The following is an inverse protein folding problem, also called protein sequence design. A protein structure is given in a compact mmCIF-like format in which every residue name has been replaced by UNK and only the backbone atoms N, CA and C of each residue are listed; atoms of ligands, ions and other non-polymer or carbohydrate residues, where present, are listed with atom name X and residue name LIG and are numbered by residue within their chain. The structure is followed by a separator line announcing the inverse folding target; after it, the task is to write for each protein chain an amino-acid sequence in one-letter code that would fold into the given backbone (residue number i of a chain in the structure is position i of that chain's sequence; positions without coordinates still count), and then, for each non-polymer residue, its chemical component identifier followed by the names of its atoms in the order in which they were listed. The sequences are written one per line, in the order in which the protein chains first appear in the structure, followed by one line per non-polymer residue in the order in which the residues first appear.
data_IF_200691036872
#
_entry.id   IF_200691036872
#
_cell.length_a   1.000
_cell.length_b   1.000
_cell.length_c   1.000
_cell.angle_alpha   90.00
_cell.angle_beta   90.00
_cell.angle_gamma   90.00
#
_symmetry.space_group_name_H-M   'P 1'
#
loop_
_entity.id
_entity.type
_entity.pdbx_description
1 polymer ?
#
# COMPACT_ATOMS: atom_id res chain seq x y z
N UNK A 1 14.10 3.81 8.27
CA UNK A 1 13.73 4.75 7.81
C UNK A 1 12.17 5.17 7.35
N UNK A 2 11.66 4.31 7.66
CA UNK A 2 10.52 4.34 7.93
C UNK A 2 9.69 5.32 9.28
N UNK A 3 10.44 5.31 10.13
CA UNK A 3 10.15 6.17 11.26
C UNK A 3 10.75 7.87 11.12
N UNK A 4 11.53 7.84 10.00
CA UNK A 4 12.07 9.10 9.25
C UNK A 4 10.37 9.74 8.98
N UNK A 5 10.13 8.98 7.65
CA UNK A 5 9.24 9.21 6.64
C UNK A 5 7.97 9.79 7.47
N UNK A 6 7.81 8.61 8.69
CA UNK A 6 6.48 8.98 9.36
C UNK A 6 6.53 10.19 10.54
N UNK A 7 7.74 10.58 10.78
CA UNK A 7 8.14 11.85 11.38
C UNK A 7 8.19 13.16 10.58
N UNK A 8 8.36 13.15 9.40
CA UNK A 8 8.54 13.93 8.42
C UNK A 8 6.75 14.06 8.05
N UNK A 9 5.68 12.71 7.78
CA UNK A 9 4.81 13.44 7.73
C UNK A 9 3.60 14.51 8.67
N UNK A 10 4.04 13.99 9.93
CA UNK A 10 3.41 14.73 11.19
C UNK A 10 3.79 16.02 11.09
N UNK A 11 5.13 16.12 11.12
CA UNK A 11 5.96 17.80 10.58
C UNK A 11 4.84 18.51 9.86
N UNK A 12 5.13 17.49 8.30
CA UNK A 12 4.58 18.61 7.40
C UNK A 12 3.13 18.76 7.32
N UNK A 13 2.33 17.53 7.87
CA UNK A 13 1.07 17.64 7.81
C UNK A 13 0.09 17.87 9.40
N UNK A 14 0.42 17.64 10.15
CA UNK A 14 -0.47 17.36 11.40
C UNK A 14 -0.29 15.79 11.56
N UNK A 15 -1.05 15.74 12.91
CA UNK A 15 -2.05 14.24 12.65
C UNK A 15 -3.38 14.39 12.03
N UNK A 16 -3.39 13.28 11.29
CA UNK A 16 -4.55 13.47 10.32
C UNK A 16 -6.12 13.18 11.26
N UNK A 17 -5.91 12.22 12.24
CA UNK A 17 -7.01 12.13 13.18
C UNK A 17 -7.42 12.95 13.79
N UNK A 18 -6.65 13.78 13.94
CA UNK A 18 -7.56 15.20 14.65
C UNK A 18 -7.42 16.45 13.74
N UNK A 19 -6.78 15.83 12.45
CA UNK A 19 -6.57 17.47 11.63
C UNK A 19 -5.76 18.43 12.40
N UNK A 20 -5.29 18.20 12.90
CA UNK A 20 -4.52 19.48 14.21
C UNK A 20 -4.38 21.01 13.10
N UNK A 21 -3.75 20.54 11.68
CA UNK A 21 -3.44 21.51 10.91
C UNK A 21 -4.59 22.06 10.32
N UNK A 22 -5.82 21.43 10.52
CA UNK A 22 -7.28 22.06 10.35
C UNK A 22 -7.89 22.53 8.66
N UNK A 23 -6.43 21.44 7.68
CA UNK A 23 -7.04 21.41 6.50
C UNK A 23 -8.64 21.11 6.16
N UNK A 24 -8.74 21.61 4.75
CA UNK A 24 -10.69 20.96 4.22
C UNK A 24 -9.92 19.64 4.20
N UNK A 25 -11.28 19.03 4.58
CA UNK A 25 -11.45 17.54 4.41
C UNK A 25 -12.43 17.13 3.84
N UNK A 26 -12.03 15.79 3.09
CA UNK A 26 -12.69 15.18 2.26
C UNK A 26 -13.13 13.61 2.48
N UNK A 27 -14.39 12.52 2.16
CA UNK A 27 -14.30 11.33 2.39
C UNK A 27 -13.44 10.54 1.56
N UNK A 28 -12.68 9.93 2.29
CA UNK A 28 -11.94 8.87 1.51
C UNK A 28 -12.90 8.64 0.09
N UNK A 29 -13.68 8.08 0.37
CA UNK A 29 -14.60 7.30 -1.08
C UNK A 29 -14.94 8.18 -2.09
N UNK A 30 -14.73 9.62 -1.79
CA UNK A 30 -14.93 10.67 -2.26
C UNK A 30 -13.88 11.12 -3.32
N UNK A 31 -12.54 10.56 -2.61
CA UNK A 31 -11.78 10.81 -3.82
C UNK A 31 -11.75 9.73 -4.95
N UNK A 32 -11.98 8.39 -4.95
CA UNK A 32 -12.37 7.42 -6.20
C UNK A 32 -12.77 6.71 -6.23
N UNK A 33 -12.83 5.47 -6.93
CA UNK A 33 -13.81 4.21 -6.52
C UNK A 33 -13.37 3.36 -5.88
N UNK A 34 -14.25 2.53 -5.46
CA UNK A 34 -13.52 1.68 -4.45
C UNK A 34 -14.16 0.15 -5.10
N UNK A 35 -13.31 -0.94 -5.04
CA UNK A 35 -14.00 -2.20 -5.70
C UNK A 35 -13.34 -3.07 -4.33
N UNK A 36 -14.12 -4.18 -4.50
CA UNK A 36 -13.57 -5.42 -3.85
C UNK A 36 -12.87 -6.01 -4.74
N UNK A 37 -12.05 -7.12 -4.85
CA UNK A 37 -11.39 -7.82 -5.43
C UNK A 37 -11.71 -9.02 -5.80
N UNK A 38 -11.36 -9.87 -6.65
CA UNK A 38 -11.54 -11.22 -7.33
C UNK A 38 -12.01 -12.14 -6.41
N UNK A 39 -12.98 -12.90 -6.73
CA UNK A 39 -12.97 -14.45 -5.69
C UNK A 39 -12.84 -15.09 -6.74
N UNK A 40 -12.09 -15.95 -6.78
CA UNK A 40 -11.79 -16.91 -7.82
C UNK A 40 -11.62 -18.59 -7.07
N UNK A 41 -11.56 -19.66 -7.78
CA UNK A 41 -11.14 -20.69 -7.64
C UNK A 41 -9.80 -21.23 -8.27
N UNK A 42 -9.20 -21.70 -7.02
CA UNK A 42 -7.71 -22.23 -7.98
C UNK A 42 -7.91 -23.17 -9.00
N UNK A 43 -7.25 -23.09 -9.69
CA UNK A 43 -7.27 -24.27 -10.77
C UNK A 43 -5.89 -24.89 -11.06
N UNK A 44 -5.36 -25.88 -11.57
CA UNK A 44 -4.11 -26.17 -11.82
C UNK A 44 -3.62 -25.89 -13.50
N UNK A 45 -4.56 -25.93 -14.63
CA UNK A 45 -4.02 -25.43 -15.71
C UNK A 45 -5.14 -24.23 -16.40
N UNK A 46 -5.00 -22.86 -15.99
CA UNK A 46 -5.94 -21.61 -16.03
C UNK A 46 -5.11 -20.96 -16.87
N UNK A 47 -6.14 -19.64 -16.76
CA UNK A 47 -4.79 -18.50 -17.24
C UNK A 47 -4.18 -17.86 -16.00
N UNK A 48 -2.51 -18.27 -16.14
CA UNK A 48 -1.92 -17.08 -15.21
C UNK A 48 -2.17 -15.98 -14.97
N UNK A 49 -1.96 -15.74 -14.31
CA UNK A 49 -2.28 -13.83 -13.50
C UNK A 49 -1.38 -13.70 -12.58
N UNK A 50 -0.76 -12.67 -11.97
CA UNK A 50 -0.29 -11.93 -10.93
C UNK A 50 -0.96 -11.42 -10.14
N UNK A 51 -1.51 -11.79 -9.13
CA UNK A 51 -2.70 -11.64 -7.76
C UNK A 51 -2.46 -10.92 -6.72
N UNK A 52 -2.60 -9.85 -6.04
CA UNK A 52 -1.94 -9.01 -4.89
C UNK A 52 -2.53 -10.13 -3.77
N UNK A 53 -2.40 -10.72 -3.27
CA UNK A 53 -3.26 -11.38 -1.45
C UNK A 53 -2.31 -10.74 -0.73
N UNK A 54 -2.96 -10.91 0.31
CA UNK A 54 -2.91 -10.52 2.01
C UNK A 54 -1.34 -10.65 2.48
N UNK A 55 -0.98 -12.07 2.34
CA UNK A 55 0.86 -11.96 2.06
C UNK A 55 1.47 -11.15 2.05
N UNK A 56 1.05 -10.52 0.75
CA UNK A 56 2.10 -9.99 -0.19
C UNK A 56 2.96 -8.55 0.47
N UNK A 57 1.38 -7.96 1.13
CA UNK A 57 1.58 -6.44 1.95
C UNK A 57 2.35 -6.35 2.50
N UNK A 58 3.08 -7.57 3.63
CA UNK A 58 3.84 -7.58 4.71
C UNK A 58 4.20 -6.28 5.60
N UNK A 59 4.79 -5.85 5.10
CA UNK A 59 5.33 -4.35 6.23
C UNK A 59 5.76 -3.21 4.98
N UNK A 60 5.08 -3.35 3.67
CA UNK A 60 5.46 -2.80 2.49
C UNK A 60 4.62 -1.53 2.87
N UNK A 61 4.86 -0.61 1.95
CA UNK A 61 3.85 0.80 1.97
C UNK A 61 3.80 0.86 0.16
N UNK A 62 4.48 0.03 -0.21
CA UNK A 62 4.54 0.49 -1.86
C UNK A 62 4.76 -0.89 -2.89
N UNK A 63 4.28 -1.69 -3.80
CA UNK A 63 4.26 -2.52 -4.60
C UNK A 63 4.76 -1.98 -5.59
N UNK A 64 5.46 -2.01 -6.05
CA UNK A 64 6.48 -1.86 -7.32
C UNK A 64 6.65 -2.50 -8.48
N UNK A 65 6.33 -3.69 -8.73
CA UNK A 65 6.52 -4.86 -9.23
C UNK A 65 5.31 -5.70 -9.17
N UNK A 66 4.87 -6.39 -10.36
CA UNK A 66 3.64 -7.42 -10.56
C UNK A 66 4.78 -8.70 -9.50
N UNK A 67 6.34 -8.77 -10.04
CA UNK A 67 7.02 -9.72 -9.34
C UNK A 67 7.12 -9.96 -8.01
N UNK A 68 6.31 -9.07 -7.27
CA UNK A 68 6.33 -8.89 -5.79
C UNK A 68 5.20 -9.52 -4.98
N UNK A 69 3.97 -9.65 -6.15
CA UNK A 69 2.69 -10.32 -5.88
C UNK A 69 2.87 -12.31 -5.99
N UNK A 70 1.57 -12.35 -5.55
CA UNK A 70 1.38 -14.18 -5.76
C UNK A 70 1.07 -14.10 -7.04
N UNK A 71 0.97 -15.55 -7.80
CA UNK A 71 0.39 -15.60 -8.93
C UNK A 71 -0.80 -16.70 -8.66
N UNK A 72 -1.51 -16.45 -9.52
CA UNK A 72 -3.00 -17.71 -9.34
C UNK A 72 -3.44 -17.78 -10.84
N UNK A 73 -3.83 -18.93 -11.36
CA UNK A 73 -4.52 -19.29 -12.23
C UNK A 73 -5.87 -19.12 -12.53
N UNK A 74 -6.57 -18.47 -13.68
CA UNK A 74 -8.50 -18.48 -13.29
C UNK A 74 -8.47 -19.30 -14.94
N UNK A 75 -10.15 -19.39 -14.19
CA UNK A 75 -11.27 -20.14 -15.52
C UNK A 75 -10.84 -18.94 -16.82
N UNK A 76 -11.05 -18.02 -16.70
CA UNK A 76 -11.06 -17.22 -17.87
C UNK A 76 -10.54 -15.39 -17.72
N UNK A 77 -10.30 -15.04 -18.82
CA UNK A 77 -9.60 -13.62 -18.63
C UNK A 77 -10.40 -13.05 -17.58
N UNK A 78 -9.73 -11.88 -16.31
CA UNK A 78 -10.30 -11.10 -15.75
C UNK A 78 -10.86 -9.60 -16.40
N UNK A 79 -12.04 -9.30 -16.25
CA UNK A 79 -12.26 -8.13 -17.12
C UNK A 79 -11.44 -6.89 -16.26
N UNK A 80 -11.73 -6.09 -17.29
CA UNK A 80 -10.52 -4.62 -16.74
C UNK A 80 -10.94 -3.86 -15.74
N UNK A 81 -12.11 -4.51 -14.92
CA UNK A 81 -12.14 -3.57 -14.27
C UNK A 81 -11.37 -4.48 -12.47
N UNK A 82 -11.17 -5.72 -12.78
CA UNK A 82 -10.28 -6.09 -12.08
C UNK A 82 -8.92 -5.55 -12.10
N UNK A 83 -8.55 -5.18 -13.26
CA UNK A 83 -7.05 -4.92 -13.28
C UNK A 83 -6.53 -3.94 -12.05
N UNK A 84 -5.09 -3.76 -12.02
CA UNK A 84 -4.44 -3.22 -11.20
C UNK A 84 -4.10 -2.30 -11.90
N UNK A 85 -3.82 -0.64 -11.95
CA UNK A 85 -3.31 0.36 -12.18
C UNK A 85 -2.13 0.68 -11.33
N UNK A 86 -1.29 1.84 -12.31
CA UNK A 86 -0.52 2.43 -11.55
C UNK A 86 -1.55 3.36 -10.37
N UNK A 87 -0.64 3.27 -9.14
CA UNK A 87 -0.99 4.42 -8.21
C UNK A 87 -2.42 4.07 -7.37
N UNK A 88 -2.77 2.72 -7.62
CA UNK A 88 -3.92 1.98 -7.07
C UNK A 88 -3.43 1.89 -5.67
N UNK A 89 -4.48 2.36 -4.89
CA UNK A 89 -4.25 1.82 -3.24
C UNK A 89 -5.39 0.56 -3.13
N UNK A 90 -4.84 -0.43 -2.52
CA UNK A 90 -5.33 -1.81 -1.98
C UNK A 90 -5.15 -1.86 -0.48
N UNK A 91 -6.20 -2.66 0.11
CA UNK A 91 -6.15 -2.43 1.55
C UNK A 91 -6.92 -3.67 1.93
N UNK A 92 -6.13 -4.54 2.85
CA UNK A 92 -6.76 -6.21 2.73
C UNK A 92 -8.19 -5.56 3.74
N UNK A 93 -8.96 -6.39 3.15
CA UNK A 93 -10.34 -6.51 3.74
C UNK A 93 -10.80 -7.07 4.81
N UNK A 94 -10.13 -8.74 4.71
CA UNK A 94 -10.23 -9.61 6.04
C UNK A 94 -9.63 -10.64 5.94
N UNK A 95 -8.77 -10.83 7.00
CA UNK A 95 -7.92 -11.80 7.25
C UNK A 95 -8.46 -12.14 8.83
N UNK A 96 -7.64 -13.45 9.15
CA UNK A 96 -8.14 -14.19 10.05
C UNK A 96 -7.11 -13.29 11.45
N UNK A 97 -6.18 -12.79 10.99
CA UNK A 97 -5.09 -11.97 11.87
C UNK A 97 -5.61 -10.55 11.64
N UNK A 98 -6.62 -9.63 12.70
CA UNK A 98 -6.89 -8.27 12.50
C UNK A 98 -6.35 -7.76 12.58
N UNK A 99 -4.85 -7.87 12.89
CA UNK A 99 -3.50 -6.63 13.06
C UNK A 99 -3.36 -5.86 11.43
N UNK A 100 -3.66 -7.33 10.08
CA UNK A 100 -3.75 -7.19 9.15
C UNK A 100 -4.31 -6.41 8.48
N UNK A 101 -6.07 -6.65 9.09
CA UNK A 101 -6.90 -5.78 8.42
C UNK A 101 -6.79 -4.04 7.98
N UNK A 102 -7.32 -3.44 7.14
CA UNK A 102 -7.18 -2.09 6.57
C UNK A 102 -5.55 -2.04 6.52
N UNK A 103 -4.30 -2.67 6.45
CA UNK A 103 -3.57 -2.53 5.66
C UNK A 103 -3.67 -2.35 4.59
N UNK A 104 -2.33 -1.07 3.71
CA UNK A 104 -2.89 -0.02 2.97
C UNK A 104 -1.35 0.05 2.11
N UNK A 105 -1.58 -0.49 0.69
CA UNK A 105 -0.27 -0.33 0.14
C UNK A 105 -0.53 0.57 -1.34
N UNK A 106 0.40 1.06 -2.30
CA UNK A 106 0.12 1.43 -2.94
C UNK A 106 0.55 0.72 -4.43
N UNK A 107 0.03 0.66 -5.10
CA UNK A 107 0.41 -0.46 -6.19
C UNK A 107 1.12 0.10 -7.92
N UNK A 108 1.90 -0.53 -8.32
CA UNK A 108 2.45 0.05 -9.43
C UNK A 108 2.75 -0.90 -10.82
N UNK A 109 2.12 -1.57 -11.40
CA UNK A 109 1.94 -2.70 -12.40
C UNK A 109 3.13 -2.28 -13.43
N UNK A 110 3.25 -0.77 -13.90
CA UNK A 110 3.62 -0.49 -14.97
C UNK A 110 3.20 -0.85 -16.13
N UNK A 111 2.07 -1.01 -16.04
CA UNK A 111 1.27 -1.90 -17.42
C UNK A 111 1.04 -3.07 -17.74
N UNK A 112 1.80 -3.82 -16.55
CA UNK A 112 1.46 -5.51 -16.44
C UNK A 112 0.35 -5.88 -15.73
N UNK A 113 0.02 -7.04 -16.15
CA UNK A 113 -1.94 -7.04 -16.24
C UNK A 113 -1.61 -8.06 -14.56
N UNK A 114 -2.13 -7.61 -14.04
CA UNK A 114 -2.37 -7.96 -12.23
C UNK A 114 -3.55 -7.52 -11.74
N UNK A 115 -4.28 -8.74 -11.00
CA UNK A 115 -5.44 -8.63 -10.59
C UNK A 115 -4.93 -8.51 -8.88
N UNK A 116 -6.51 -8.29 -8.23
CA UNK A 116 -6.31 -8.99 -6.17
C UNK A 116 -7.54 -9.54 -6.05
N UNK A 117 -6.91 -10.26 -5.02
CA UNK A 117 -8.01 -10.79 -3.88
C UNK A 117 -9.13 -10.30 -3.21
N UNK A 118 -10.15 -11.14 -3.58
CA UNK A 118 -11.12 -10.77 -3.02
C UNK A 118 -11.10 -10.78 -1.74
N UNK A 119 -10.25 -10.82 -0.98
CA UNK A 119 -10.28 -10.57 1.09
C UNK A 119 -9.46 -9.20 0.56
N UNK A 120 -9.43 -8.32 -0.50
CA UNK A 120 -8.60 -6.90 -0.99
C UNK A 120 -10.21 -6.33 -0.99
N UNK A 121 -9.79 -4.30 -0.90
CA UNK A 121 -10.57 -3.39 -1.42
C UNK A 121 -9.11 -2.78 -2.38
N UNK A 122 -9.72 -2.24 -3.35
CA UNK A 122 -9.02 -1.50 -4.25
C UNK A 122 -9.82 0.15 -4.05
N UNK A 123 -8.92 1.49 -3.66
CA UNK A 123 -9.28 2.52 -4.08
C UNK A 123 -8.33 2.81 -5.43
N UNK A 124 -9.25 3.41 -6.26
CA UNK A 124 -8.36 3.91 -7.53
C UNK A 124 -8.92 5.47 -7.97
N UNK A 125 -7.82 6.32 -7.50
CA UNK A 125 -8.24 8.07 -7.03
C UNK A 125 -8.57 8.40 -8.93
N UNK A 126 -9.71 9.19 -9.02
CA UNK A 126 -10.28 9.67 -10.06
C UNK A 126 -9.50 11.47 -10.03
N UNK A 127 -9.38 11.94 -9.23
CA UNK A 127 -9.09 12.70 -8.94
C UNK A 127 -8.02 13.58 -8.68
N UNK A 128 -7.64 15.20 -9.70
CA UNK A 128 -5.58 15.22 -9.44
C UNK A 128 -5.01 15.81 -7.65
N UNK A 129 -6.39 15.94 -6.95
CA UNK A 129 -6.36 16.86 -5.61
C UNK A 129 -5.79 16.53 -4.22
N UNK A 130 -5.19 14.74 -4.82
CA UNK A 130 -4.49 14.36 -3.85
C UNK A 130 -3.45 13.16 -4.37
N UNK A 131 -1.89 12.98 -3.50
CA UNK A 131 -1.32 12.58 -4.15
C UNK A 131 -0.86 11.30 -3.43
N UNK A 132 -0.88 10.28 -4.33
CA UNK A 132 -0.81 8.68 -4.03
C UNK A 132 0.18 8.58 -2.38
N UNK A 133 1.55 9.03 -2.66
CA UNK A 133 2.55 9.45 -1.66
C UNK A 133 1.99 9.92 -0.08
N UNK A 134 1.46 10.91 0.02
CA UNK A 134 0.50 11.57 0.70
C UNK A 134 -0.44 10.49 1.21
N UNK A 135 -1.41 10.28 0.77
CA UNK A 135 -2.60 9.40 1.19
C UNK A 135 -2.15 8.34 1.69
N UNK A 136 -1.09 6.85 1.50
CA UNK A 136 -0.46 6.26 1.72
C UNK A 136 -0.05 5.77 3.10
N UNK A 137 0.89 7.17 3.39
CA UNK A 137 1.50 7.77 4.43
C UNK A 137 0.60 7.84 5.71
N UNK A 138 -0.56 8.56 5.24
CA UNK A 138 -1.90 9.09 5.76
C UNK A 138 -2.42 8.12 6.61
N UNK A 139 -2.88 6.89 5.58
CA UNK A 139 -3.71 5.82 5.75
C UNK A 139 -3.06 5.12 6.92
N UNK A 140 -1.51 4.92 7.08
CA UNK A 140 -1.00 4.37 8.13
C UNK A 140 -0.81 5.13 9.09
N UNK A 141 -1.07 6.43 9.25
CA UNK A 141 -0.91 6.80 10.81
C UNK A 141 -2.01 6.17 11.52
N UNK A 142 -1.25 5.79 13.28
CA UNK A 142 -1.97 5.06 13.83
C UNK A 142 -3.80 5.45 14.65
N UNK A 143 -3.74 6.80 14.10
CA UNK A 143 -4.41 7.11 14.78
C UNK A 143 -6.07 7.19 13.35
N UNK A 144 -5.63 7.03 12.51
CA UNK A 144 -6.26 6.85 10.99
C UNK A 144 -6.71 5.16 11.03
N UNK A 145 -5.62 4.24 11.24
CA UNK A 145 -6.03 3.06 11.30
C UNK A 145 -6.34 2.52 12.47
N UNK A 146 -6.44 2.98 13.44
CA UNK A 146 -7.67 2.84 14.73
C UNK A 146 -9.11 3.03 13.99
N UNK A 147 -9.33 3.67 13.10
CA UNK A 147 -10.79 4.41 12.59
C UNK A 147 -11.48 3.19 11.36
N UNK A 148 -10.74 2.38 11.18
CA UNK A 148 -10.81 1.55 10.33
C UNK A 148 -11.24 -0.04 11.21
N UNK A 149 -10.91 -0.23 12.33
CA UNK A 149 -11.67 -1.18 13.42
C UNK A 149 -13.15 -0.85 13.88
N UNK A 150 -13.96 0.28 13.14
CA UNK A 150 -14.84 0.25 13.63
C UNK A 150 -14.74 -0.14 15.43
N UNK A 151 -16.03 0.67 15.87
CA UNK A 151 -15.96 0.46 17.37
C UNK A 151 -16.99 -0.67 18.38
N UNK A 152 -15.93 -1.83 18.31
CA UNK A 152 -16.76 -3.34 18.82
C UNK A 152 -15.26 -4.44 18.95
N UNK A 153 -15.32 -5.40 19.18
CA UNK A 153 -14.29 -6.21 19.49
C UNK A 153 -14.91 -7.69 18.32
N UNK A 154 -15.15 -7.16 17.51
CA UNK A 154 -15.89 -7.75 16.09
C UNK A 154 -15.70 -7.76 14.67
N UNK A 155 -15.28 -6.26 14.19
CA UNK A 155 -14.98 -5.93 13.08
C UNK A 155 -13.74 -6.90 12.29
N UNK A 156 -13.87 -7.71 11.51
CA UNK A 156 -13.08 -9.05 11.01
C UNK A 156 -12.96 -8.39 9.65
N UNK A 157 -13.46 -7.41 9.08
CA UNK A 157 -14.00 -6.88 7.74
C UNK A 157 -13.99 -5.57 7.58
N UNK A 158 -12.77 -5.37 6.95
CA UNK A 158 -13.13 -3.70 5.85
C UNK A 158 -13.80 -3.92 5.15
N UNK A 159 -15.21 -2.82 5.14
CA UNK A 159 -15.94 -2.33 4.25
C UNK A 159 -15.76 -0.72 3.57
N UNK A 160 -16.78 -1.19 2.41
CA UNK A 160 -16.71 0.96 1.90
C UNK A 160 -17.24 1.71 2.83
N UNK A 161 -18.04 1.77 3.81
CA UNK A 161 -18.83 2.38 4.92
C UNK A 161 -17.59 3.05 5.90
N UNK A 162 -17.01 1.68 6.19
CA UNK A 162 -15.96 1.90 6.66
C UNK A 162 -14.92 2.79 6.15
N UNK A 163 -14.71 2.49 5.46
CA UNK A 163 -13.89 3.57 4.09
C UNK A 163 -14.35 5.09 4.51
N UNK A 164 -15.56 5.08 4.33
CA UNK A 164 -16.22 6.46 3.65
C UNK A 164 -16.33 7.07 4.66
N UNK A 165 -16.33 6.99 6.46
CA UNK A 165 -16.23 7.41 7.73
C UNK A 165 -14.56 7.84 7.83
N UNK A 166 -13.72 7.87 7.40
CA UNK A 166 -12.23 8.12 6.62
C UNK A 166 -12.45 9.17 6.75
N UNK A 167 -12.16 10.80 7.69
CA UNK A 167 -11.97 11.96 7.06
C UNK A 167 -10.19 11.68 6.65
N UNK A 168 -10.26 12.58 4.91
CA UNK A 168 -8.65 13.09 4.59
C UNK A 168 -8.45 14.43 4.74
N UNK A 169 -7.67 14.62 5.80
CA UNK A 169 -7.29 16.22 5.14
C UNK A 169 -6.16 16.26 3.85
N UNK A 170 -7.12 17.99 3.36
CA UNK A 170 -6.97 18.01 1.73
C UNK A 170 -5.98 19.42 1.96
N UNK A 171 -4.26 18.89 2.37
CA UNK A 171 -3.32 19.97 2.22
C UNK A 171 -2.84 20.12 1.18
N UNK A 172 -2.61 21.78 0.99
CA UNK A 172 -2.21 22.12 -0.73
C UNK A 172 -1.39 21.24 -1.67
N UNK A 173 -1.14 20.90 -2.85
CA UNK A 173 -0.68 19.93 -3.79
C UNK A 173 0.74 19.82 -4.17
N UNK A 174 0.92 21.81 -3.47
CA UNK A 174 2.62 21.77 -3.63
C UNK A 174 3.23 20.72 -2.29
N UNK A 175 2.47 21.06 -1.16
CA UNK A 175 3.17 20.38 -0.07
C UNK A 175 3.04 19.16 0.00
N UNK A 176 2.00 18.28 -0.80
CA UNK A 176 1.97 16.97 -1.04
C UNK A 176 3.01 16.02 -1.93
N UNK A 177 3.52 17.34 -2.78
CA UNK A 177 4.39 17.28 -3.64
C UNK A 177 5.62 16.99 -3.63
N UNK A 178 6.03 17.88 -2.99
CA UNK A 178 7.22 17.95 -1.52
C UNK A 178 7.41 16.58 -0.48
N UNK A 179 6.65 16.55 -0.27
CA UNK A 179 6.36 14.69 0.33
C UNK A 179 6.94 14.09 -0.11
N UNK A 180 6.45 13.37 -1.34
CA UNK A 180 6.22 12.71 -2.46
C UNK A 180 8.00 12.52 -2.89
N UNK A 181 8.43 14.05 -2.88
CA UNK A 181 10.02 13.86 -3.23
C UNK A 181 10.75 13.44 -1.75
N UNK A 182 10.20 13.78 -0.66
CA UNK A 182 10.82 13.57 0.30
C UNK A 182 10.93 11.94 0.37
N UNK A 183 9.65 11.19 0.52
CA UNK A 183 9.65 10.01 0.07
C UNK A 183 10.46 9.46 -0.85
N UNK A 184 10.26 9.58 -1.96
CA UNK A 184 11.12 8.97 -2.94
C UNK A 184 12.74 9.23 -3.34
N UNK A 185 13.03 10.39 -2.00
CA UNK A 185 14.92 10.67 -1.84
C UNK A 185 15.23 9.53 -0.55
N UNK A 186 14.20 9.15 0.33
CA UNK A 186 14.70 8.50 1.47
C UNK A 186 14.43 6.81 1.04
N UNK A 187 13.36 6.41 -0.21
CA UNK A 187 13.55 5.33 -0.64
C UNK A 187 14.92 4.59 -1.49
N UNK A 188 15.42 5.73 -2.39
CA UNK A 188 16.72 5.75 -3.16
C UNK A 188 18.06 5.55 -2.10
N UNK A 189 17.67 6.24 -1.27
CA UNK A 189 19.20 6.27 -0.27
C UNK A 189 19.14 4.50 0.78
N UNK A 190 17.64 4.05 0.75
CA UNK A 190 17.84 3.29 1.87
C UNK A 190 18.11 1.68 0.67
N UNK A 191 17.70 2.04 -0.61
CA UNK A 191 18.28 0.79 -1.63
C UNK A 191 19.37 1.20 -1.96
N UNK A 192 19.95 2.55 -1.80
CA UNK A 192 21.62 2.72 -2.52
C UNK A 192 22.48 1.59 -0.93
N UNK A 193 22.06 2.25 0.36
CA UNK A 193 22.34 1.45 1.61
C UNK A 193 22.21 -0.14 1.77
N UNK A 194 21.08 -0.75 0.74
CA UNK A 194 20.93 -2.24 0.87
C UNK A 194 21.94 -3.02 -0.13
N UNK A 195 22.23 -2.17 -1.09
CA UNK A 195 23.05 -2.64 -2.67
C UNK A 195 24.65 -2.56 -1.44
N UNK A 196 24.87 -1.70 -0.80
CA UNK A 196 26.34 -1.83 0.13
C UNK A 196 26.56 -2.53 0.90
N UNK A 197 25.38 -2.51 1.71
CA UNK A 197 25.79 -3.87 2.80
C UNK A 197 25.94 -5.20 1.90
N UNK A 198 24.68 -5.51 1.05
CA UNK A 198 24.94 -6.55 -0.07
C UNK A 198 26.52 -6.86 -0.33
N UNK A 199 27.27 -5.93 -1.20
CA UNK A 199 28.32 -6.21 -1.09
C UNK A 199 29.15 -6.48 -0.60
N UNK A 200 29.34 -5.65 0.79
CA UNK A 200 29.92 -5.95 1.77
C UNK A 200 30.26 -7.42 2.24
N UNK A 201 28.80 -7.99 2.61
CA UNK A 201 28.47 -9.28 3.01
C UNK A 201 29.05 -10.42 1.77
N UNK A 202 29.10 -10.10 0.68
CA UNK A 202 29.57 -10.93 -0.16
C UNK A 202 31.41 -10.77 -0.15
N UNK A 203 31.75 -9.33 -0.14
CA UNK A 203 33.55 -9.14 0.03
C UNK A 203 33.85 -10.39 1.42
N UNK A 204 33.16 -9.91 2.30
CA UNK A 204 33.33 -10.83 3.84
C UNK A 204 33.68 -12.55 3.48
N UNK A 205 32.49 -12.93 2.89
CA UNK A 205 32.37 -14.12 2.47
C UNK A 205 33.42 -14.76 2.07
N UNK A 206 33.63 -14.01 0.78
CA UNK A 206 35.08 -14.23 0.25
C UNK A 206 36.19 -14.12 0.35
N UNK A 207 36.77 -13.27 1.32
CA UNK A 207 37.73 -13.42 2.33
C UNK A 207 37.60 -14.51 3.53
N UNK A 208 36.45 -14.43 3.88
CA UNK A 208 36.45 -15.73 4.96
C UNK A 208 37.34 -16.79 4.55
N UNK A 209 36.56 -17.42 3.16
CA UNK A 209 37.27 -18.52 2.10
C UNK A 209 38.78 -18.65 1.85
N UNK A 210 38.92 -17.21 1.46
CA UNK A 210 40.61 -17.15 1.13
C UNK A 210 41.05 -17.65 2.33
N UNK A 211 40.87 -17.16 3.40
CA UNK A 211 42.17 -17.17 4.85
C UNK A 211 41.75 -18.53 5.71
N UNK A 212 40.43 -18.91 5.42
CA UNK A 212 40.25 -19.57 6.24
C UNK A 212 39.42 -20.73 6.11
N UNK A 213 39.28 -21.12 4.67
CA UNK A 213 38.65 -22.47 4.04
C UNK A 213 40.05 -22.85 3.13
#
# INVERSE_FOLDING_TARGET
LDDLVKSQFVEMFGDPATNSKSWKTESLTNLGSCKNGLNFKYRDNGLGISCLGVGDFKDKTVINSVNEMGFVSLDESPSDNYLLNDGDLVFVRSNGNKELVGRCVAVYPHGEKAVYSGFCIRLRLQFGYVRVPYLVHMLKQPGIRRQMFGRGANVQNLNQQLLSNIQVPLPPLTLQDQFADFVARVGKLGFDVQQQIEKLETLKRSLMQEYFG
#
